data_IF_500879117514
#
_entry.id   IF_500879117514
#
_cell.length_a   1.000
_cell.length_b   1.000
_cell.length_c   1.000
_cell.angle_alpha   90.00
_cell.angle_beta   90.00
_cell.angle_gamma   90.00
#
_symmetry.space_group_name_H-M   'P 1'
#
loop_
_entity.id
_entity.type
_entity.pdbx_description
1 polymer ?
#
# COMPACT_ATOMS: atom_id res chain seq x y z
N UNK A 1 -9.17 10.80 -9.73
CA UNK A 1 -7.99 11.33 -9.52
C UNK A 1 -6.90 10.58 -9.95
N UNK A 2 -5.83 10.93 -10.18
CA UNK A 2 -4.39 10.31 -10.55
C UNK A 2 -3.71 10.92 -9.13
N UNK A 3 -2.96 9.99 -8.77
CA UNK A 3 -1.81 10.45 -7.57
C UNK A 3 -0.71 11.08 -8.18
N UNK A 4 -0.61 11.39 -9.40
CA UNK A 4 -0.38 12.95 -9.98
C UNK A 4 1.59 12.00 -10.02
N UNK A 5 1.77 10.61 -10.25
CA UNK A 5 3.22 10.83 -10.54
C UNK A 5 3.38 9.33 -11.12
N UNK A 6 4.15 9.27 -12.09
CA UNK A 6 4.12 7.71 -13.02
C UNK A 6 5.31 6.90 -12.36
N UNK A 7 5.45 7.06 -11.16
CA UNK A 7 6.08 6.17 -10.23
C UNK A 7 5.05 5.02 -9.68
N UNK A 8 5.85 3.87 -10.14
CA UNK A 8 4.46 2.35 -9.43
C UNK A 8 4.83 2.87 -8.25
N UNK A 9 3.16 2.31 -7.53
CA UNK A 9 2.92 2.48 -6.42
C UNK A 9 2.43 3.74 -6.17
N UNK A 10 2.63 4.11 -4.83
CA UNK A 10 1.91 4.94 -3.86
C UNK A 10 3.10 6.02 -3.45
N UNK A 11 4.11 6.49 -3.96
CA UNK A 11 4.94 6.97 -2.94
C UNK A 11 4.65 8.44 -2.65
N UNK A 12 3.97 8.43 -1.56
CA UNK A 12 3.41 9.48 -0.92
C UNK A 12 4.46 11.17 -1.09
N UNK A 13 5.40 11.25 -0.67
CA UNK A 13 6.72 12.45 -0.98
C UNK A 13 6.53 12.85 -1.93
N UNK A 14 6.13 11.59 -3.34
CA UNK A 14 6.03 12.53 -4.80
C UNK A 14 4.73 12.84 -5.30
N UNK A 15 3.45 12.49 -4.50
CA UNK A 15 2.34 12.44 -5.30
C UNK A 15 2.22 13.84 -4.62
N UNK A 16 1.02 14.15 -5.37
CA UNK A 16 0.38 15.51 -6.06
C UNK A 16 -0.51 15.84 -4.25
N UNK A 17 0.05 17.33 -4.06
CA UNK A 17 -0.48 17.99 -2.93
C UNK A 17 -2.38 17.40 -2.99
N UNK A 18 -3.40 17.52 -3.64
CA UNK A 18 -4.25 17.34 -4.38
C UNK A 18 -4.73 15.61 -3.53
N UNK A 19 -4.09 14.94 -4.01
CA UNK A 19 -4.02 13.30 -3.79
C UNK A 19 -3.66 13.05 -2.20
N UNK A 20 -2.65 13.78 -1.71
CA UNK A 20 -2.62 13.59 -0.28
C UNK A 20 -3.11 14.04 0.43
N UNK A 21 -4.24 15.17 0.65
CA UNK A 21 -4.78 15.75 0.90
C UNK A 21 -6.30 14.63 1.21
N UNK A 22 -6.51 14.48 0.08
CA UNK A 22 -7.85 13.31 -0.21
C UNK A 22 -7.67 12.24 0.54
N UNK A 23 -5.93 11.55 0.06
CA UNK A 23 -6.09 10.44 0.68
C UNK A 23 -6.10 10.63 2.91
N UNK A 24 -5.16 11.59 3.56
CA UNK A 24 -4.83 12.13 4.70
C UNK A 24 -6.53 12.15 4.92
N UNK A 25 -7.64 12.91 4.67
CA UNK A 25 -8.73 13.02 4.86
C UNK A 25 -10.19 11.44 4.64
N UNK A 26 -9.60 10.88 4.06
CA UNK A 26 -10.27 9.83 3.73
C UNK A 26 -10.68 8.49 5.21
N UNK A 27 -12.00 8.55 5.16
CA UNK A 27 -12.35 7.32 6.69
C UNK A 27 -11.74 6.25 6.18
N UNK A 28 -12.13 5.18 5.25
CA UNK A 28 -11.08 4.15 4.32
C UNK A 28 -10.54 4.42 3.17
N UNK A 29 -9.08 3.54 3.34
CA UNK A 29 -8.67 3.61 2.27
C UNK A 29 -8.22 2.32 2.05
N UNK A 30 -8.69 1.70 0.83
CA UNK A 30 -8.21 0.38 0.49
C UNK A 30 -7.37 0.21 -1.21
N UNK A 31 -6.12 -0.04 -0.83
CA UNK A 31 -5.11 -0.33 -1.19
C UNK A 31 -4.84 -1.61 -2.46
N UNK A 32 -4.52 -1.43 -3.64
CA UNK A 32 -4.88 -2.56 -4.46
C UNK A 32 -3.61 -2.63 -5.07
N UNK A 33 -2.49 -3.87 -5.33
CA UNK A 33 -1.75 -4.67 -5.81
C UNK A 33 -0.25 -4.41 -5.07
N UNK A 34 1.10 -4.98 -5.30
CA UNK A 34 1.86 -5.22 -4.48
C UNK A 34 2.54 -4.00 -3.80
N UNK A 35 2.89 -3.13 -5.97
CA UNK A 35 3.54 -1.96 -5.29
C UNK A 35 3.29 -1.01 -4.70
N UNK A 36 2.07 -0.87 -4.21
CA UNK A 36 1.01 0.48 -3.54
C UNK A 36 1.15 -0.40 -1.83
N UNK A 37 1.17 -1.88 -2.01
CA UNK A 37 1.90 -2.55 -0.48
C UNK A 37 2.72 -1.82 -0.01
N UNK A 38 3.54 -2.21 -1.19
CA UNK A 38 5.90 -1.38 -0.45
C UNK A 38 5.57 -0.41 -0.23
N UNK A 39 4.92 0.59 -1.21
CA UNK A 39 5.14 1.80 -0.75
C UNK A 39 4.43 2.37 0.20
N UNK A 40 3.55 1.95 1.03
CA UNK A 40 2.58 2.37 1.86
C UNK A 40 2.67 1.60 3.00
N UNK A 41 3.58 0.65 3.04
CA UNK A 41 3.62 -0.23 4.24
C UNK A 41 4.07 0.85 5.89
N UNK A 42 5.33 1.47 5.67
CA UNK A 42 5.06 1.99 6.57
C UNK A 42 4.53 4.02 7.37
N UNK A 43 3.82 3.74 6.34
CA UNK A 43 2.77 4.49 6.55
C UNK A 43 1.71 5.14 7.78
N UNK A 44 1.92 6.61 8.38
CA UNK A 44 0.95 6.50 9.78
C UNK A 44 -0.55 6.32 9.73
N UNK A 45 -1.62 5.86 8.81
CA UNK A 45 -2.24 5.73 9.22
C UNK A 45 -2.83 3.92 8.55
N UNK A 46 -4.00 3.49 9.13
CA UNK A 46 -4.61 2.74 8.52
C UNK A 46 -5.02 2.13 7.32
N UNK A 47 -4.30 1.52 6.50
CA UNK A 47 -4.73 1.19 4.66
C UNK A 47 -5.05 -0.51 4.83
N UNK A 48 -5.98 -0.41 4.24
CA UNK A 48 -6.50 -1.91 4.00
C UNK A 48 -5.71 -2.37 2.61
N UNK A 49 -4.73 -3.31 2.66
CA UNK A 49 -4.41 -3.87 1.11
C UNK A 49 -4.47 -5.01 0.74
N UNK A 50 -5.08 -5.13 -0.45
CA UNK A 50 -5.32 -6.46 -0.78
C UNK A 50 -4.58 -6.60 -2.51
N UNK A 51 -3.56 -7.53 -2.30
CA UNK A 51 -2.72 -8.25 -3.27
C UNK A 51 -2.70 -9.58 -3.52
N UNK A 52 -1.89 -9.64 -4.69
CA UNK A 52 -1.01 -10.91 -5.06
C UNK A 52 0.67 -11.13 -4.61
N UNK A 53 1.56 -12.07 -3.85
CA UNK A 53 2.41 -12.47 -3.69
C UNK A 53 3.07 -12.39 -5.42
N UNK A 54 4.07 -11.29 -6.24
CA UNK A 54 4.27 -11.36 -6.60
C UNK A 54 6.10 -11.70 -6.94
N UNK A 55 6.51 -11.64 -5.60
CA UNK A 55 7.60 -11.87 -5.53
C UNK A 55 8.58 -12.58 -4.18
N UNK A 56 9.26 -13.38 -4.60
CA UNK A 56 9.81 -13.82 -3.60
C UNK A 56 10.52 -13.51 -2.12
N UNK A 57 11.10 -11.96 -2.37
CA UNK A 57 11.26 -11.39 -1.27
C UNK A 57 10.48 -10.95 -0.76
N UNK A 58 9.25 -10.40 -1.07
CA UNK A 58 8.02 -10.40 -0.04
C UNK A 58 7.24 -11.46 0.08
N UNK A 59 7.16 -12.76 -0.29
CA UNK A 59 7.00 -14.10 0.21
C UNK A 59 7.33 -14.53 1.20
N UNK A 60 8.72 -14.69 1.52
CA UNK A 60 9.71 -14.71 2.54
C UNK A 60 9.80 -13.50 3.71
N UNK A 61 9.03 -12.15 3.71
CA UNK A 61 9.05 -11.40 4.83
C UNK A 61 7.73 -11.35 5.41
N UNK A 62 6.84 -12.12 4.46
CA UNK A 62 5.29 -12.12 5.08
C UNK A 62 4.89 -13.52 5.66
N UNK A 63 5.80 -14.15 5.21
CA UNK A 63 5.20 -15.94 5.81
C UNK A 63 4.54 -16.47 5.00
N UNK A 64 4.47 -16.33 3.15
CA UNK A 64 3.67 -16.51 2.39
C UNK A 64 3.97 -17.50 0.96
N UNK A 65 3.59 -17.70 0.68
CA UNK A 65 3.98 -18.32 -0.96
C UNK A 65 3.39 -17.68 -2.09
N UNK A 66 4.40 -17.98 -3.31
CA UNK A 66 4.39 -16.72 -4.26
C UNK A 66 2.57 -17.38 -4.88
N UNK A 67 2.31 -15.70 -5.66
CA UNK A 67 1.22 -16.35 -6.06
C UNK A 67 -0.12 -16.40 -4.97
N UNK A 68 0.33 -16.64 -3.65
CA UNK A 68 -0.57 -16.02 -2.37
C UNK A 68 -1.57 -14.79 -2.51
N UNK A 69 -3.18 -14.70 -2.76
CA UNK A 69 -3.81 -13.62 -2.44
C UNK A 69 -4.09 -13.59 -0.86
N UNK A 70 -3.54 -11.80 -0.48
CA UNK A 70 -3.60 -11.37 0.86
C UNK A 70 -4.63 -10.48 0.86
N UNK A 71 -5.43 -10.33 1.88
CA UNK A 71 -5.92 -9.37 2.11
C UNK A 71 -5.25 -8.53 3.82
N UNK A 72 -4.84 -7.47 4.30
CA UNK A 72 -3.95 -7.58 5.56
C UNK A 72 -4.40 -6.00 5.40
N UNK A 73 -3.66 -4.90 6.58
CA UNK A 73 -4.21 -3.83 6.87
C UNK A 73 -2.58 -3.38 7.14
N UNK A 74 -2.13 -2.11 6.93
CA UNK A 74 -0.75 -1.46 7.32
C UNK A 74 -1.09 -0.32 8.70
N UNK A 75 -0.41 0.17 9.17
CA UNK A 75 -1.19 1.53 9.96
C UNK A 75 -0.28 1.28 11.13
N UNK A 76 -0.29 2.29 12.29
CA UNK A 76 0.38 1.98 13.59
C UNK A 76 -0.50 0.72 13.86
N UNK A 77 -0.18 0.01 15.38
CA UNK A 77 -0.71 -1.54 15.63
C UNK A 77 -1.00 -2.74 15.67
N UNK A 78 -0.16 -2.63 14.25
CA UNK A 78 -0.29 -4.09 13.26
C UNK A 78 0.84 -4.49 13.09
N UNK A 79 1.22 -5.42 14.07
CA UNK A 79 2.30 -6.59 14.06
C UNK A 79 1.92 -8.05 14.07
#
# INVERSE_FOLDING_TARGET
MDNGTDIPGTHLPATSKQFRELFFSADVVISKGQGNFETLLDEDRDIFCILQIKCESLAKRNNRSLGDWVVTKTGKGVQ
#
